data_IF_688219136596
#
_entry.id   IF_688219136596
#
_cell.length_a   1.000
_cell.length_b   1.000
_cell.length_c   1.000
_cell.angle_alpha   90.00
_cell.angle_beta   90.00
_cell.angle_gamma   90.00
#
_symmetry.space_group_name_H-M   'P 1'
#
loop_
_entity.id
_entity.type
_entity.pdbx_description
1 polymer ?
#
# COMPACT_ATOMS: atom_id res chain seq x y z
N UNK A 1 16.29 28.18 13.54
CA UNK A 1 15.21 29.15 13.46
C UNK A 1 14.71 29.76 12.37
N UNK A 2 13.08 29.37 12.07
CA UNK A 2 12.10 29.87 10.74
C UNK A 2 12.68 31.48 10.22
N UNK A 3 12.35 31.90 11.45
CA UNK A 3 13.24 33.30 11.01
C UNK A 3 14.43 33.42 10.37
N UNK A 4 15.54 32.67 10.38
CA UNK A 4 16.80 32.62 9.29
C UNK A 4 16.48 32.29 8.00
N UNK A 5 15.65 30.73 8.04
CA UNK A 5 15.42 30.05 6.71
C UNK A 5 14.13 31.07 5.99
N UNK A 6 13.12 31.49 6.30
CA UNK A 6 12.60 32.98 5.45
C UNK A 6 11.39 32.01 5.07
N UNK A 7 11.49 30.75 5.37
CA UNK A 7 10.06 29.61 4.64
C UNK A 7 9.47 28.68 5.51
N UNK A 8 8.74 27.93 5.41
CA UNK A 8 7.92 26.99 6.48
C UNK A 8 8.18 25.77 5.90
N UNK A 9 8.71 25.59 4.27
CA UNK A 9 9.11 23.65 3.63
C UNK A 9 10.12 23.61 4.58
N UNK A 10 9.59 22.01 4.40
CA UNK A 10 10.70 21.02 4.84
C UNK A 10 12.68 21.07 4.00
N UNK A 11 13.43 21.31 4.40
CA UNK A 11 14.75 20.87 3.68
C UNK A 11 15.40 19.98 4.58
N UNK A 12 15.38 19.11 3.67
CA UNK A 12 15.39 17.40 4.08
C UNK A 12 17.18 17.01 3.64
N UNK A 13 17.60 16.95 4.63
CA UNK A 13 19.28 16.49 4.73
C UNK A 13 19.27 15.28 3.80
N UNK A 14 20.77 15.05 3.22
CA UNK A 14 21.01 14.18 2.38
C UNK A 14 20.70 12.71 3.16
N UNK A 15 20.11 11.77 2.52
CA UNK A 15 19.70 10.30 2.69
C UNK A 15 20.35 9.09 1.97
N UNK A 16 20.69 7.44 1.83
CA UNK A 16 21.42 7.43 1.40
C UNK A 16 19.97 6.13 0.74
N UNK A 17 18.99 6.60 1.43
CA UNK A 17 17.57 5.18 1.43
C UNK A 17 16.92 5.25 -0.24
N UNK A 18 17.07 6.70 -0.92
CA UNK A 18 16.75 6.72 -2.68
C UNK A 18 17.61 5.59 -3.09
N UNK A 19 18.82 5.58 -2.82
CA UNK A 19 19.42 4.83 -3.63
C UNK A 19 19.70 2.97 -2.90
N UNK A 20 19.88 2.99 -1.94
CA UNK A 20 19.63 1.84 -1.55
C UNK A 20 18.32 1.10 -2.13
N UNK A 21 17.14 1.95 -1.79
CA UNK A 21 15.80 1.40 -2.61
C UNK A 21 15.72 0.84 -4.27
N UNK A 22 16.37 1.71 -4.56
CA UNK A 22 16.64 1.42 -6.00
C UNK A 22 17.86 0.48 -6.39
N UNK A 23 18.73 -0.28 -5.97
CA UNK A 23 19.33 -1.69 -5.51
C UNK A 23 18.61 -2.37 -5.28
N UNK A 24 17.85 -2.74 -4.10
CA UNK A 24 16.83 -3.47 -3.98
C UNK A 24 16.16 -3.65 -4.95
N UNK A 25 15.07 -2.66 -5.74
CA UNK A 25 14.61 -2.74 -6.61
C UNK A 25 15.24 -3.69 -7.91
N UNK A 26 16.14 -3.11 -7.86
CA UNK A 26 17.04 -3.97 -9.08
C UNK A 26 17.80 -5.02 -8.89
N UNK A 27 17.66 -5.66 -7.62
CA UNK A 27 18.14 -7.18 -7.18
C UNK A 27 16.73 -7.52 -6.93
N UNK A 28 15.39 -8.01 -6.66
CA UNK A 28 13.97 -7.96 -6.64
C UNK A 28 13.79 -8.33 -8.03
N UNK A 29 14.36 -7.63 -8.96
CA UNK A 29 13.85 -7.45 -10.84
C UNK A 29 14.61 -8.52 -11.15
N UNK A 30 15.76 -8.31 -11.14
CA UNK A 30 16.56 -9.35 -11.80
C UNK A 30 16.80 -10.79 -11.24
N UNK A 31 16.71 -10.84 -9.69
CA UNK A 31 15.95 -12.28 -9.39
C UNK A 31 14.80 -12.79 -10.07
N UNK A 32 13.60 -11.97 -9.79
CA UNK A 32 12.48 -12.46 -9.82
C UNK A 32 12.55 -13.00 -11.63
N UNK A 33 13.14 -12.57 -13.05
CA UNK A 33 13.73 -13.07 -14.14
C UNK A 33 14.04 -14.29 -13.81
N UNK A 34 15.56 -14.69 -13.03
CA UNK A 34 16.05 -15.37 -12.70
C UNK A 34 14.90 -16.28 -12.39
N UNK A 35 14.70 -16.28 -11.55
CA UNK A 35 13.70 -17.57 -10.70
C UNK A 35 12.40 -17.85 -11.56
N UNK A 36 11.72 -17.14 -12.59
CA UNK A 36 10.96 -17.06 -13.45
C UNK A 36 11.54 -18.42 -15.25
N UNK A 37 12.84 -18.20 -14.96
CA UNK A 37 13.69 -19.15 -16.21
C UNK A 37 14.16 -20.06 -15.27
N UNK A 38 13.84 -20.69 -14.55
CA UNK A 38 15.26 -21.64 -13.76
C UNK A 38 16.71 -21.55 -13.42
N UNK A 39 16.99 -20.05 -13.24
CA UNK A 39 18.67 -20.15 -13.17
C UNK A 39 18.88 -20.54 -11.51
N UNK A 40 20.19 -20.53 -11.67
CA UNK A 40 20.50 -20.91 -10.20
C UNK A 40 20.91 -19.56 -9.63
N UNK A 41 20.43 -19.91 -8.15
CA UNK A 41 20.28 -18.61 -6.99
C UNK A 41 19.43 -17.59 -7.63
N UNK A 42 18.53 -17.65 -8.62
CA UNK A 42 17.61 -16.72 -8.81
C UNK A 42 16.18 -16.88 -7.56
N UNK A 43 15.43 -17.74 -6.85
CA UNK A 43 15.07 -17.59 -5.78
C UNK A 43 15.44 -17.06 -4.45
N UNK A 44 17.00 -16.90 -4.81
CA UNK A 44 18.13 -16.15 -3.45
C UNK A 44 17.87 -15.09 -3.43
N UNK A 45 18.41 -14.39 -4.76
CA UNK A 45 18.58 -13.14 -5.44
C UNK A 45 17.58 -12.32 -5.29
N UNK A 46 16.37 -12.54 -5.52
CA UNK A 46 14.88 -12.36 -5.30
C UNK A 46 14.09 -12.40 -4.04
N UNK A 47 14.64 -13.26 -2.92
CA UNK A 47 14.59 -12.85 -1.94
C UNK A 47 14.64 -12.18 -0.86
N UNK A 48 16.79 -11.96 -1.26
CA UNK A 48 17.33 -11.01 -0.33
C UNK A 48 17.33 -9.58 -1.01
N UNK A 49 16.90 -9.45 -2.37
CA UNK A 49 16.33 -8.09 -2.99
C UNK A 49 15.32 -7.88 -2.00
N UNK A 50 13.77 -8.42 -1.85
CA UNK A 50 12.51 -8.04 -1.51
C UNK A 50 12.90 -8.00 0.17
N UNK A 51 14.00 -8.82 0.82
CA UNK A 51 14.13 -8.31 2.33
C UNK A 51 15.21 -6.72 2.58
N UNK A 52 15.80 -6.75 1.36
CA UNK A 52 16.40 -5.46 1.16
C UNK A 52 15.50 -3.81 0.75
N UNK A 53 14.44 -4.41 -0.33
CA UNK A 53 13.48 -3.32 -0.14
C UNK A 53 12.66 -3.03 0.77
N UNK A 54 12.50 -4.14 2.13
CA UNK A 54 11.84 -3.97 3.45
C UNK A 54 12.20 -3.42 4.09
N UNK A 55 13.51 -3.01 4.44
CA UNK A 55 14.41 -2.62 5.57
C UNK A 55 14.46 -1.46 4.66
N UNK A 56 14.85 -1.28 3.93
CA UNK A 56 15.39 0.38 3.11
C UNK A 56 13.29 1.16 3.40
N UNK A 57 12.48 0.30 3.67
CA UNK A 57 11.38 1.07 3.94
C UNK A 57 11.25 1.26 5.19
N UNK A 58 11.70 0.29 5.97
CA UNK A 58 11.33 0.68 7.49
C UNK A 58 12.24 1.55 7.68
N UNK A 59 13.73 1.43 7.58
CA UNK A 59 14.70 2.22 7.93
C UNK A 59 13.73 3.86 7.66
N UNK A 60 13.64 3.74 6.50
CA UNK A 60 13.16 5.52 5.91
C UNK A 60 12.01 5.96 6.52
N UNK A 61 10.79 4.81 6.93
CA UNK A 61 10.02 5.50 7.34
C UNK A 61 10.29 5.91 8.57
N UNK A 62 11.43 5.36 9.74
CA UNK A 62 11.80 5.27 10.71
C UNK A 62 12.08 6.97 11.00
N UNK A 63 13.10 7.04 9.85
CA UNK A 63 13.80 8.60 9.76
C UNK A 63 12.82 9.40 9.43
N UNK A 64 11.90 9.39 8.80
CA UNK A 64 10.71 10.34 7.76
C UNK A 64 9.86 10.48 9.73
N UNK A 65 9.74 9.51 10.84
CA UNK A 65 8.92 9.37 12.04
C UNK A 65 10.27 10.10 12.86
N UNK A 66 11.21 9.92 12.97
CA UNK A 66 12.32 11.22 13.78
C UNK A 66 12.17 12.29 13.66
N UNK A 67 11.95 12.67 11.82
CA UNK A 67 12.65 14.20 11.69
C UNK A 67 11.20 14.96 12.17
N UNK A 68 9.46 14.33 11.51
CA UNK A 68 8.58 14.61 12.06
C UNK A 68 8.32 14.85 13.46
N UNK A 69 8.37 14.09 14.18
CA UNK A 69 8.12 14.01 15.98
C UNK A 69 9.00 14.34 17.03
N UNK A 70 10.60 14.39 16.81
CA UNK A 70 11.30 14.36 17.24
C UNK A 70 12.65 15.84 16.78
N UNK A 71 11.78 16.23 15.86
CA UNK A 71 13.02 17.18 15.37
C UNK A 71 11.88 18.17 14.45
N UNK A 72 10.79 17.94 14.86
CA UNK A 72 9.27 18.73 14.59
C UNK A 72 9.56 19.57 13.18
N UNK A 73 9.95 19.00 12.48
CA UNK A 73 10.27 19.51 11.07
C UNK A 73 8.77 20.04 10.07
N UNK A 74 7.92 19.17 10.90
CA UNK A 74 6.42 19.01 9.88
C UNK A 74 5.34 20.54 10.46
N UNK A 75 5.60 21.18 9.45
CA UNK A 75 5.12 22.74 9.75
C UNK A 75 3.99 22.38 9.16
N UNK A 76 2.55 22.78 9.03
CA UNK A 76 1.26 22.93 8.77
C UNK A 76 1.67 22.68 6.75
N UNK A 77 1.76 23.54 6.42
CA UNK A 77 2.01 23.66 4.96
C UNK A 77 2.62 22.34 4.86
N UNK A 78 3.66 21.34 5.02
CA UNK A 78 4.54 20.43 4.93
C UNK A 78 3.16 19.12 5.07
N UNK A 79 2.39 18.98 6.11
CA UNK A 79 1.23 17.96 6.64
C UNK A 79 0.40 18.11 5.41
N UNK A 80 -0.18 19.50 5.06
CA UNK A 80 -0.70 19.26 3.79
C UNK A 80 -0.17 18.69 2.81
N UNK A 81 1.08 19.07 1.91
CA UNK A 81 1.68 18.51 1.28
C UNK A 81 1.60 17.01 1.44
N UNK A 82 1.68 16.34 2.28
CA UNK A 82 1.98 14.74 2.34
C UNK A 82 0.68 14.56 2.24
N UNK A 83 -0.65 14.80 3.17
CA UNK A 83 -2.28 14.87 2.54
C UNK A 83 -2.60 14.56 0.55
N UNK A 84 -2.12 15.72 0.32
CA UNK A 84 -1.86 15.53 -1.43
C UNK A 84 -1.39 15.14 -1.76
N UNK A 85 -0.14 14.13 -1.68
CA UNK A 85 0.77 13.32 -1.92
C UNK A 85 0.15 11.98 -1.65
N UNK A 86 -0.53 11.13 -0.58
CA UNK A 86 -1.17 10.81 -0.11
C UNK A 86 -2.59 10.48 -1.14
N UNK A 87 -3.37 11.22 -1.40
CA UNK A 87 -4.07 11.36 -1.86
C UNK A 87 -4.63 10.97 -3.92
N UNK A 88 -3.13 11.44 -4.04
CA UNK A 88 -2.49 11.24 -5.26
C UNK A 88 -2.02 9.82 -5.05
N UNK A 89 -1.52 9.74 -4.57
CA UNK A 89 -1.11 8.07 -4.34
C UNK A 89 -1.94 6.58 -4.53
N UNK A 90 -3.28 7.23 -3.66
CA UNK A 90 -4.34 6.42 -3.43
C UNK A 90 -5.22 6.22 -4.77
N UNK A 91 -5.22 7.38 -5.68
CA UNK A 91 -5.85 7.28 -7.46
C UNK A 91 -5.00 6.91 -8.36
N UNK A 92 -3.66 6.79 -8.08
CA UNK A 92 -3.04 6.11 -9.05
C UNK A 92 -3.22 4.61 -8.58
N UNK A 93 -3.25 4.29 -7.75
CA UNK A 93 -4.04 2.70 -7.03
C UNK A 93 -5.20 2.19 -7.65
N UNK A 94 -6.28 3.28 -7.59
CA UNK A 94 -7.47 3.30 -8.21
C UNK A 94 -7.38 3.01 -9.71
N UNK A 95 -6.53 3.50 -10.40
CA UNK A 95 -6.44 3.77 -11.83
C UNK A 95 -5.66 2.21 -12.15
N UNK A 96 -4.59 1.83 -11.04
CA UNK A 96 -4.02 0.33 -11.48
C UNK A 96 -5.29 -1.06 -11.26
N UNK A 97 -6.15 -0.64 -9.99
CA UNK A 97 -7.57 -1.60 -10.34
C UNK A 97 -8.63 -1.30 -11.39
N UNK A 98 -8.37 -0.14 -11.66
CA UNK A 98 -9.09 -0.04 -12.77
C UNK A 98 -9.21 -0.90 -14.07
N UNK A 99 -7.39 -1.31 -14.35
CA UNK A 99 -7.25 -1.62 -15.67
C UNK A 99 -7.25 -3.23 -15.38
N UNK A 100 -7.39 -3.81 -14.43
CA UNK A 100 -7.65 -5.01 -13.77
C UNK A 100 -9.37 -5.14 -14.21
N UNK A 101 -10.16 -4.21 -14.13
CA UNK A 101 -11.43 -4.73 -13.95
C UNK A 101 -11.91 -4.28 -15.41
N UNK A 102 -11.13 -3.48 -16.23
CA UNK A 102 -11.49 -3.63 -17.88
C UNK A 102 -11.08 -4.22 -18.18
N UNK A 103 -10.27 -5.39 -17.75
CA UNK A 103 -9.53 -6.48 -18.76
C UNK A 103 -10.70 -7.71 -18.41
N UNK A 104 -11.10 -7.90 -17.18
CA UNK A 104 -12.47 -8.68 -17.02
C UNK A 104 -13.54 -8.43 -17.13
N UNK A 105 -14.20 -7.30 -17.66
CA UNK A 105 -15.27 -6.69 -18.45
C UNK A 105 -14.98 -6.80 -19.97
N UNK A 106 -14.00 -6.41 -20.47
CA UNK A 106 -13.71 -6.97 -22.03
C UNK A 106 -13.90 -8.54 -22.20
N UNK A 107 -13.14 -8.92 -21.19
CA UNK A 107 -13.33 -10.47 -21.45
C UNK A 107 -14.41 -11.72 -21.32
N UNK A 108 -15.36 -11.13 -20.13
CA UNK A 108 -16.26 -11.23 -19.86
C UNK A 108 -17.68 -10.75 -20.43
N UNK A 109 -18.24 -9.92 -21.00
CA UNK A 109 -18.64 -9.52 -21.56
C UNK A 109 -18.90 -10.06 -23.19
N UNK A 110 -18.02 -9.84 -23.91
CA UNK A 110 -18.07 -10.56 -25.18
C UNK A 110 -16.93 -11.86 -24.81
N UNK A 111 -17.40 -13.55 -24.43
CA UNK A 111 -16.73 -14.52 -23.95
C UNK A 111 -16.02 -15.03 -25.46
N UNK A 112 -15.36 -14.89 -25.81
CA UNK A 112 -14.80 -15.59 -27.13
C UNK A 112 -15.22 -17.53 -27.02
N UNK A 113 -15.07 -17.64 -28.78
CA UNK A 113 -15.93 -19.30 -29.19
C UNK A 113 -14.82 -20.25 -28.59
N UNK A 114 -13.94 -20.03 -28.27
CA UNK A 114 -13.00 -20.93 -27.38
C UNK A 114 -13.83 -21.02 -26.25
N UNK A 115 -13.86 -21.04 -25.63
CA UNK A 115 -15.04 -21.13 -24.23
C UNK A 115 -16.12 -21.33 -24.58
N UNK A 116 -16.60 -21.24 -25.45
CA UNK A 116 -18.20 -21.51 -26.02
C UNK A 116 -19.16 -20.17 -26.16
N UNK A 117 -18.83 -19.08 -25.74
CA UNK A 117 -19.76 -17.50 -26.03
C UNK A 117 -20.52 -17.76 -25.03
N UNK A 118 -20.08 -18.02 -23.74
CA UNK A 118 -21.39 -17.81 -22.72
C UNK A 118 -19.84 -17.38 -21.26
N UNK A 119 -20.42 -16.57 -20.36
CA UNK A 119 -19.47 -16.71 -18.93
C UNK A 119 -20.32 -16.69 -17.83
N UNK A 120 -19.54 -17.99 -16.56
CA UNK A 120 -19.23 -18.49 -16.73
C UNK A 120 -18.50 -19.57 -17.85
N UNK A 121 -17.29 -19.76 -18.11
CA UNK A 121 -16.88 -20.87 -18.95
C UNK A 121 -17.33 -22.17 -18.24
N UNK A 122 -17.89 -23.20 -19.01
CA UNK A 122 -18.57 -24.27 -18.60
C UNK A 122 -17.25 -25.40 -18.30
N UNK A 123 -18.10 -25.74 -16.96
CA UNK A 123 -17.01 -26.37 -16.02
C UNK A 123 -16.52 -25.99 -14.90
N UNK A 124 -16.16 -24.57 -14.68
CA UNK A 124 -16.11 -23.95 -14.06
C UNK A 124 -16.87 -23.84 -12.94
N UNK A 125 -16.40 -24.61 -11.70
CA UNK A 125 -17.42 -24.07 -10.52
C UNK A 125 -17.60 -22.52 -9.59
N UNK A 126 -18.31 -21.57 -9.99
CA UNK A 126 -18.32 -20.06 -9.10
C UNK A 126 -18.70 -20.74 -7.61
N UNK A 127 -17.80 -19.72 -7.28
CA UNK A 127 -18.13 -19.36 -5.53
C UNK A 127 -19.60 -18.70 -5.06
N UNK A 128 -20.39 -19.55 -4.50
CA UNK A 128 -21.52 -18.66 -3.96
C UNK A 128 -21.08 -17.26 -3.32
N UNK A 129 -21.87 -16.29 -3.77
CA UNK A 129 -21.45 -14.67 -3.55
C UNK A 129 -21.83 -14.61 -2.15
N UNK A 130 -23.08 -15.62 -1.09
CA UNK A 130 -23.60 -15.64 -0.16
C UNK A 130 -22.97 -16.00 0.99
N UNK A 131 -21.95 -17.10 0.57
CA UNK A 131 -21.25 -17.63 1.76
C UNK A 131 -19.87 -16.65 2.17
N UNK A 132 -18.44 -17.49 2.07
CA UNK A 132 -17.23 -16.32 2.27
C UNK A 132 -16.78 -15.44 1.33
N UNK A 133 -17.54 -15.05 0.03
CA UNK A 133 -17.34 -13.83 -0.06
C UNK A 133 -18.29 -11.96 0.63
N UNK A 134 -19.73 -12.92 0.76
CA UNK A 134 -20.46 -11.99 1.76
C UNK A 134 -19.73 -11.82 3.29
N UNK A 135 -19.32 -12.66 3.61
CA UNK A 135 -19.06 -12.53 5.14
C UNK A 135 -17.36 -11.76 5.37
N UNK A 136 -16.71 -11.79 4.01
CA UNK A 136 -15.47 -10.90 3.56
C UNK A 136 -15.86 -9.42 3.99
N UNK A 137 -17.03 -9.33 3.31
CA UNK A 137 -17.32 -7.94 2.86
C UNK A 137 -17.73 -7.11 4.16
N UNK A 138 -18.07 -8.19 5.03
CA UNK A 138 -19.07 -7.65 6.39
C UNK A 138 -18.15 -7.38 7.20
N UNK A 139 -17.10 -8.26 7.55
CA UNK A 139 -15.60 -7.97 8.09
C UNK A 139 -14.66 -6.52 7.66
N UNK A 140 -14.51 -6.39 6.43
CA UNK A 140 -14.24 -5.32 5.70
C UNK A 140 -14.97 -3.87 6.79
N UNK A 141 -16.93 -4.09 6.29
CA UNK A 141 -17.07 -2.63 6.37
C UNK A 141 -17.20 -2.75 7.75
N UNK A 142 -16.68 -3.89 8.49
CA UNK A 142 -16.94 -3.57 10.21
C UNK A 142 -15.75 -3.22 10.54
N UNK A 143 -14.46 -3.34 9.77
CA UNK A 143 -13.06 -2.69 10.26
C UNK A 143 -13.72 -1.47 9.75
N UNK A 144 -13.97 -1.00 8.73
CA UNK A 144 -13.91 0.25 8.25
C UNK A 144 -15.17 1.21 9.47
N UNK A 145 -16.00 0.92 10.18
CA UNK A 145 -16.41 1.40 11.34
C UNK A 145 -15.23 1.92 12.48
N UNK A 146 -14.45 0.51 12.34
CA UNK A 146 -14.14 0.61 13.43
C UNK A 146 -12.56 1.59 13.95
N UNK A 147 -12.36 1.60 12.45
CA UNK A 147 -11.57 2.73 12.03
C UNK A 147 -11.76 4.26 12.28
N UNK A 148 -13.21 4.16 12.17
CA UNK A 148 -14.28 5.23 12.35
C UNK A 148 -14.01 5.94 13.37
N UNK A 149 -14.29 4.94 14.33
CA UNK A 149 -14.36 4.87 15.98
C UNK A 149 -13.22 5.01 16.53
N UNK A 150 -11.60 4.87 15.86
CA UNK A 150 -10.46 5.49 16.35
C UNK A 150 -10.39 6.84 15.49
N UNK A 151 -10.80 7.26 14.77
CA UNK A 151 -10.46 8.49 14.36
C UNK A 151 -10.83 9.20 15.62
N UNK A 152 -12.49 8.98 15.84
CA UNK A 152 -13.19 9.76 16.71
C UNK A 152 -12.43 9.83 18.25
N UNK A 153 -12.17 8.97 18.51
CA UNK A 153 -11.28 9.01 19.72
C UNK A 153 -10.60 9.49 19.86
N UNK A 154 -9.35 9.66 18.93
CA UNK A 154 -8.16 10.85 18.43
C UNK A 154 -8.81 11.91 18.98
N UNK A 155 -9.66 12.54 18.37
CA UNK A 155 -10.07 13.89 17.88
C UNK A 155 -10.65 14.38 19.58
N UNK A 156 -11.23 13.36 19.72
CA UNK A 156 -11.92 13.62 21.42
C UNK A 156 -11.06 13.63 22.23
N UNK A 157 -9.59 13.39 22.33
CA UNK A 157 -8.36 13.29 23.23
C UNK A 157 -8.44 12.40 24.20
N UNK A 158 -9.25 10.59 23.67
CA UNK A 158 -9.55 9.82 24.81
C UNK A 158 -8.23 8.61 23.64
N UNK A 159 -7.20 8.69 23.99
CA UNK A 159 -6.02 8.04 23.74
C UNK A 159 -6.08 6.68 23.96
N UNK A 160 -6.58 6.17 25.25
CA UNK A 160 -6.97 4.92 25.41
C UNK A 160 -8.09 4.13 24.39
N UNK A 161 -8.96 4.28 24.74
CA UNK A 161 -10.13 4.25 23.46
C UNK A 161 -9.76 3.78 21.66
N UNK A 162 -8.92 4.77 21.12
CA UNK A 162 -7.86 5.01 20.14
C UNK A 162 -7.38 3.76 19.97
N UNK A 163 -6.49 3.65 20.97
CA UNK A 163 -5.67 1.95 20.76
C UNK A 163 -6.42 1.10 21.16
N UNK A 164 -7.27 0.82 21.82
CA UNK A 164 -8.65 -0.51 21.57
C UNK A 164 -9.47 -0.60 20.19
N UNK A 165 -9.68 0.43 19.48
CA UNK A 165 -10.13 0.75 18.15
C UNK A 165 -9.70 0.14 17.22
N UNK A 166 -8.18 0.77 17.41
CA UNK A 166 -6.94 -0.06 16.52
C UNK A 166 -6.99 -1.35 16.41
N UNK A 167 -6.75 -1.85 17.37
CA UNK A 167 -6.50 -3.10 17.81
C UNK A 167 -7.95 -3.78 17.23
N UNK A 168 -8.83 -3.75 17.53
CA UNK A 168 -10.21 -3.63 16.69
C UNK A 168 -10.30 -4.03 15.83
N UNK A 169 -9.62 -2.86 14.59
CA UNK A 169 -9.86 -3.08 13.39
C UNK A 169 -8.39 -3.91 12.72
N UNK A 170 -7.47 -4.26 13.11
CA UNK A 170 -5.93 -5.26 12.76
C UNK A 170 -6.85 -6.64 12.95
N UNK A 171 -7.64 -6.99 13.90
CA UNK A 171 -8.02 -8.64 14.65
C UNK A 171 -9.28 -8.63 13.62
#
# INVERSE_FOLDING_TARGET
MIESQRHSYHLVDPSPWPISGSLGALATTVGGVMYMHSFQGGATLLSLGLIFILYTMFVWWRDVLRESTLEGHHTKVVQLGLRYGFILFIVSEVMFFFAFFWAFFHSSLAPTVEIGGIWPPKGIGVLDPWEIPFLNTLILLSSGAAVTWAHHAILAGKEKRAVYALVATVL
#
